data_IF_011184147522
#
_entry.id   IF_011184147522
#
_cell.length_a   1.000
_cell.length_b   1.000
_cell.length_c   1.000
_cell.angle_alpha   90.00
_cell.angle_beta   90.00
_cell.angle_gamma   90.00
#
_symmetry.space_group_name_H-M   'P 1'
#
loop_
_entity.id
_entity.type
_entity.pdbx_description
1 polymer ?
#
# COMPACT_ATOMS: atom_id res chain seq x y z
N UNK A 1 27.01 -29.14 13.45
CA UNK A 1 26.82 -29.23 14.87
C UNK A 1 25.52 -29.65 15.10
N UNK A 2 25.80 -30.82 16.16
CA UNK A 2 24.45 -31.30 16.37
C UNK A 2 23.95 -30.61 17.68
N UNK A 3 22.69 -30.89 17.67
CA UNK A 3 21.37 -30.09 18.66
C UNK A 3 21.77 -30.25 20.22
N UNK A 4 22.06 -29.31 21.27
CA UNK A 4 22.45 -30.06 22.09
C UNK A 4 20.94 -30.43 22.75
N UNK A 5 21.21 -31.70 23.70
CA UNK A 5 19.65 -32.68 23.76
C UNK A 5 18.71 -31.73 25.39
N UNK A 6 19.16 -30.63 25.59
CA UNK A 6 18.93 -29.98 26.60
C UNK A 6 17.88 -28.76 25.85
N UNK A 7 18.19 -28.38 24.64
CA UNK A 7 17.81 -27.35 23.97
C UNK A 7 16.56 -27.78 23.04
N UNK A 8 16.92 -28.77 22.54
CA UNK A 8 16.54 -29.72 21.98
C UNK A 8 14.93 -30.42 22.46
N UNK A 9 15.36 -30.78 24.67
CA UNK A 9 13.93 -31.08 24.67
C UNK A 9 13.37 -29.52 24.97
N UNK A 10 13.93 -28.43 25.09
CA UNK A 10 12.75 -27.61 24.86
C UNK A 10 11.95 -27.16 24.36
N UNK A 11 12.27 -27.30 23.08
CA UNK A 11 12.21 -26.75 21.86
C UNK A 11 10.44 -27.79 21.12
N UNK A 12 11.13 -29.06 22.17
CA UNK A 12 10.18 -29.65 21.78
C UNK A 12 8.73 -29.80 23.02
N UNK A 13 9.17 -29.36 24.09
CA UNK A 13 8.28 -28.83 25.27
C UNK A 13 7.00 -27.29 24.36
N UNK A 14 8.04 -26.92 24.13
CA UNK A 14 6.95 -25.35 23.40
C UNK A 14 6.28 -25.69 22.12
N UNK A 15 6.44 -27.03 20.92
CA UNK A 15 5.83 -27.16 20.18
C UNK A 15 4.75 -28.03 20.59
N UNK A 16 4.77 -28.82 21.72
CA UNK A 16 4.11 -29.43 22.08
C UNK A 16 2.70 -29.21 23.10
N UNK A 17 2.96 -28.17 23.72
CA UNK A 17 2.50 -27.55 24.45
C UNK A 17 1.57 -26.37 23.72
N UNK A 18 1.94 -25.93 22.76
CA UNK A 18 1.18 -24.84 21.65
C UNK A 18 0.66 -25.44 20.23
N UNK A 19 -0.44 -25.51 19.44
CA UNK A 19 -0.27 -26.28 18.43
C UNK A 19 -0.30 -25.06 17.44
N UNK A 20 0.16 -24.11 17.51
CA UNK A 20 0.69 -23.25 16.72
C UNK A 20 2.19 -22.35 17.32
N UNK A 21 3.04 -22.24 16.94
CA UNK A 21 4.33 -21.62 17.46
C UNK A 21 5.14 -21.16 16.29
N UNK A 22 5.64 -19.73 16.22
CA UNK A 22 6.05 -18.80 15.87
C UNK A 22 7.58 -18.24 16.12
N UNK A 23 8.45 -19.23 16.04
CA UNK A 23 9.86 -18.85 16.25
C UNK A 23 10.49 -17.20 15.53
N UNK A 24 10.73 -16.27 16.12
CA UNK A 24 10.69 -14.69 15.48
C UNK A 24 11.70 -14.45 16.02
N UNK A 25 12.16 -12.91 15.43
CA UNK A 25 13.15 -12.17 15.98
C UNK A 25 12.05 -10.62 16.32
N UNK A 26 11.72 -10.33 17.85
CA UNK A 26 10.76 -9.41 18.55
C UNK A 26 10.07 -10.22 18.94
N UNK A 27 8.48 -9.35 19.16
CA UNK A 27 7.61 -9.83 19.49
C UNK A 27 6.44 -9.62 18.23
N UNK A 28 5.09 -10.27 18.31
CA UNK A 28 3.94 -10.04 17.35
C UNK A 28 3.78 -8.69 17.60
N UNK A 29 3.67 -7.78 18.42
CA UNK A 29 3.90 -6.10 18.75
C UNK A 29 5.06 -5.56 18.54
N UNK A 30 6.26 -6.23 18.56
CA UNK A 30 7.26 -5.56 18.22
C UNK A 30 8.07 -6.12 17.79
N UNK A 31 7.87 -6.40 16.35
CA UNK A 31 9.01 -7.61 15.64
C UNK A 31 10.18 -6.43 15.00
N UNK A 32 10.95 -7.35 15.06
CA UNK A 32 12.57 -6.72 15.20
C UNK A 32 13.38 -6.99 14.06
N UNK A 33 12.98 -7.47 13.01
CA UNK A 33 12.86 -8.51 11.72
C UNK A 33 12.01 -7.85 10.59
N UNK A 34 12.31 -7.53 9.14
CA UNK A 34 11.12 -7.22 8.06
C UNK A 34 10.06 -8.43 8.56
N UNK A 35 11.31 -9.48 7.95
CA UNK A 35 10.71 -11.12 7.25
C UNK A 35 9.58 -11.28 8.65
N UNK A 36 9.94 -11.35 10.13
CA UNK A 36 9.22 -11.28 11.24
C UNK A 36 7.97 -10.91 11.35
N UNK A 37 8.47 -9.60 10.97
CA UNK A 37 6.89 -8.18 10.81
C UNK A 37 5.89 -9.17 9.68
N UNK A 38 6.62 -9.65 8.21
CA UNK A 38 6.03 -9.92 7.39
C UNK A 38 4.56 -11.34 8.03
N UNK A 39 5.44 -12.40 8.30
CA UNK A 39 4.57 -13.51 8.60
C UNK A 39 3.67 -13.19 9.67
N UNK A 40 3.37 -11.94 11.00
CA UNK A 40 2.86 -11.77 11.59
C UNK A 40 1.43 -11.03 11.02
N UNK A 41 2.09 -9.93 10.36
CA UNK A 41 1.17 -9.63 9.55
C UNK A 41 0.48 -10.45 8.15
N UNK A 42 0.81 -11.46 7.67
CA UNK A 42 0.32 -12.80 7.14
C UNK A 42 -1.14 -13.71 8.22
N UNK A 43 -0.60 -14.11 9.17
CA UNK A 43 -1.54 -14.81 10.43
C UNK A 43 -2.29 -13.77 10.85
N UNK A 44 -2.02 -12.84 11.29
CA UNK A 44 -3.28 -11.64 11.24
C UNK A 44 -4.15 -11.44 10.17
N UNK A 45 -4.03 -11.77 8.66
CA UNK A 45 -4.45 -11.46 8.05
C UNK A 45 -5.56 -12.67 7.45
N UNK A 46 -5.30 -13.70 7.95
CA UNK A 46 -6.08 -14.62 7.91
C UNK A 46 -6.98 -15.17 8.80
N UNK A 47 -6.89 -13.92 9.92
CA UNK A 47 -7.60 -14.12 11.08
C UNK A 47 -7.14 -15.05 12.52
N UNK A 48 -5.81 -15.44 12.32
CA UNK A 48 -5.16 -16.21 13.44
C UNK A 48 -4.39 -15.38 14.46
N UNK A 49 -5.04 -14.82 15.47
CA UNK A 49 -4.72 -13.81 16.49
C UNK A 49 -4.22 -14.55 17.67
N UNK A 50 -4.50 -16.07 17.89
CA UNK A 50 -3.78 -17.37 18.67
C UNK A 50 -2.99 -17.58 18.12
N UNK A 51 -1.68 -17.50 18.54
CA UNK A 51 -0.77 -18.59 18.60
C UNK A 51 0.51 -18.06 19.68
N UNK A 52 1.29 -19.27 19.66
CA UNK A 52 2.62 -18.60 20.51
C UNK A 52 3.45 -18.12 19.91
N UNK A 53 4.19 -16.78 20.58
CA UNK A 53 5.58 -16.46 19.23
C UNK A 53 6.65 -16.45 20.71
N UNK A 54 7.63 -17.27 19.99
CA UNK A 54 9.00 -17.05 20.83
C UNK A 54 10.19 -16.01 20.18
N UNK A 55 10.47 -14.68 20.80
CA UNK A 55 11.33 -14.20 20.91
C UNK A 55 12.72 -14.87 21.44
N UNK A 56 13.46 -15.47 19.71
CA UNK A 56 14.74 -15.69 19.72
C UNK A 56 15.91 -14.76 19.92
N UNK A 57 15.72 -13.33 19.42
CA UNK A 57 16.54 -12.81 20.07
C UNK A 57 16.78 -12.79 21.71
N UNK A 58 15.84 -12.99 22.64
CA UNK A 58 16.44 -13.43 24.12
C UNK A 58 17.09 -14.59 24.61
N UNK A 59 17.05 -15.83 23.97
CA UNK A 59 17.67 -16.89 23.39
C UNK A 59 18.22 -16.87 22.56
N UNK A 60 19.47 -17.00 22.76
CA UNK A 60 21.18 -17.71 21.35
C UNK A 60 21.23 -19.16 21.29
N UNK A 61 20.46 -19.71 22.42
CA UNK A 61 20.56 -21.10 22.16
C UNK A 61 19.17 -21.76 21.69
N UNK A 62 18.02 -21.35 21.62
CA UNK A 62 16.81 -21.50 20.98
C UNK A 62 17.10 -20.90 19.54
N UNK A 63 17.42 -19.82 19.21
CA UNK A 63 17.77 -19.10 18.00
C UNK A 63 18.53 -20.29 17.44
N UNK A 64 19.53 -20.68 17.51
CA UNK A 64 20.40 -21.36 17.28
C UNK A 64 19.66 -22.81 17.03
N UNK A 65 19.43 -23.42 17.85
CA UNK A 65 18.41 -24.61 17.93
C UNK A 65 17.74 -24.83 17.00
N UNK A 66 16.33 -23.64 16.71
CA UNK A 66 15.16 -24.23 16.12
C UNK A 66 15.48 -24.69 14.61
N UNK A 67 16.93 -23.86 14.01
CA UNK A 67 17.46 -23.91 12.75
C UNK A 67 17.87 -25.47 12.48
N UNK A 68 18.54 -25.90 13.62
CA UNK A 68 18.59 -27.37 13.81
C UNK A 68 17.87 -28.41 13.88
N UNK A 69 16.97 -28.05 14.70
CA UNK A 69 15.83 -29.08 14.94
C UNK A 69 14.75 -29.09 13.74
N UNK A 70 14.09 -27.89 12.84
CA UNK A 70 13.65 -28.35 11.49
C UNK A 70 14.24 -28.14 10.38
N UNK A 71 15.87 -28.53 9.89
CA UNK A 71 16.45 -28.31 9.44
C UNK A 71 16.32 -27.42 8.40
N UNK A 72 16.39 -25.96 8.91
CA UNK A 72 16.08 -25.01 8.32
C UNK A 72 16.96 -23.54 8.80
N UNK A 73 17.34 -22.95 7.69
CA UNK A 73 18.77 -22.35 7.98
C UNK A 73 18.22 -20.75 9.02
N UNK A 74 16.88 -20.12 8.70
CA UNK A 74 16.19 -18.59 8.42
C UNK A 74 15.52 -18.16 9.89
N UNK A 75 15.13 -17.42 10.04
CA UNK A 75 13.97 -17.21 11.33
C UNK A 75 12.85 -15.82 10.04
N UNK A 76 11.99 -16.00 10.38
CA UNK A 76 11.12 -16.23 10.85
C UNK A 76 10.73 -18.28 10.85
N UNK A 77 10.15 -19.00 11.72
CA UNK A 77 9.83 -20.35 11.67
C UNK A 77 8.38 -20.76 11.82
N UNK A 78 7.26 -20.62 11.16
CA UNK A 78 5.72 -21.01 11.58
C UNK A 78 5.88 -22.84 12.17
N UNK A 79 5.63 -23.21 13.00
CA UNK A 79 4.94 -24.69 13.27
C UNK A 79 3.89 -24.93 13.83
N UNK A 80 3.34 -25.82 13.23
CA UNK A 80 1.59 -25.97 13.25
C UNK A 80 1.64 -27.54 13.90
N UNK A 81 1.01 -27.85 14.72
CA UNK A 81 1.15 -29.18 15.44
C UNK A 81 2.91 -29.86 15.64
N UNK A 82 3.74 -29.18 15.94
CA UNK A 82 4.95 -29.18 15.87
C UNK A 82 5.50 -29.65 14.35
N UNK A 83 4.79 -29.85 13.76
CA UNK A 83 5.67 -29.82 11.85
C UNK A 83 5.77 -28.33 11.90
N UNK A 84 6.84 -28.62 10.84
CA UNK A 84 7.93 -26.94 10.20
C UNK A 84 6.84 -26.93 9.23
N UNK A 85 6.19 -25.56 8.91
CA UNK A 85 5.20 -25.14 7.78
C UNK A 85 6.74 -24.09 6.92
N UNK A 86 7.23 -23.72 7.60
CA UNK A 86 8.50 -22.74 6.70
C UNK A 86 8.68 -21.43 7.41
N UNK A 87 9.14 -20.78 6.54
CA UNK A 87 9.44 -19.21 6.60
C UNK A 87 8.84 -18.25 6.41
N UNK A 88 9.13 -17.14 6.57
CA UNK A 88 8.12 -15.80 5.91
C UNK A 88 7.57 -15.95 4.36
N UNK A 89 8.56 -16.20 3.31
CA UNK A 89 7.82 -16.60 2.00
C UNK A 89 6.96 -17.79 1.76
N UNK A 90 7.18 -18.75 2.40
CA UNK A 90 6.24 -19.83 2.38
C UNK A 90 5.04 -19.48 2.95
N UNK A 91 4.92 -19.09 4.40
CA UNK A 91 4.24 -18.64 5.29
C UNK A 91 2.94 -17.68 4.31
N UNK A 92 3.61 -16.53 3.79
CA UNK A 92 2.90 -15.65 2.99
C UNK A 92 1.92 -16.83 1.66
N UNK A 93 2.74 -16.99 0.89
CA UNK A 93 2.43 -18.30 -0.23
C UNK A 93 1.14 -18.83 0.23
N UNK A 94 1.12 -19.73 1.29
CA UNK A 94 0.02 -20.18 1.91
C UNK A 94 -1.27 -19.65 2.43
N UNK A 95 -0.80 -18.48 2.77
CA UNK A 95 -1.78 -17.31 3.34
C UNK A 95 -2.72 -17.25 1.97
N UNK A 96 -1.83 -16.67 1.20
CA UNK A 96 -2.35 -16.66 -0.07
C UNK A 96 -3.00 -17.23 -0.74
N UNK A 97 -2.81 -18.77 -1.06
CA UNK A 97 -3.39 -19.57 -1.79
C UNK A 97 -5.18 -20.52 -1.11
N UNK A 98 -4.49 -19.70 0.27
CA UNK A 98 -5.29 -20.51 1.42
C UNK A 98 -5.35 -22.01 1.97
N UNK A 99 -3.91 -22.25 1.35
CA UNK A 99 -3.38 -23.65 2.24
C UNK A 99 -3.23 -23.18 3.41
N UNK A 100 -2.82 -22.13 4.12
CA UNK A 100 -2.75 -21.92 5.75
C UNK A 100 -3.88 -21.97 6.82
N UNK A 101 -4.53 -21.25 5.73
CA UNK A 101 -6.22 -21.24 6.54
C UNK A 101 -6.93 -23.28 6.88
N UNK A 102 -6.37 -23.67 5.80
CA UNK A 102 -7.09 -25.01 5.26
C UNK A 102 -6.44 -26.18 6.64
N UNK A 103 -4.63 -25.64 6.85
CA UNK A 103 -3.68 -26.03 7.95
C UNK A 103 -4.35 -25.85 9.10
N UNK A 104 -4.77 -24.87 9.48
CA UNK A 104 -5.09 -24.09 10.81
C UNK A 104 -6.72 -24.19 11.20
N UNK A 105 -7.38 -24.76 10.01
CA UNK A 105 -9.25 -25.55 10.39
C UNK A 105 -9.86 -23.96 9.88
N UNK A 106 -9.41 -22.90 9.48
CA UNK A 106 -10.20 -21.35 9.37
C UNK A 106 -10.70 -21.64 8.17
N UNK A 107 -11.77 -20.87 7.76
CA UNK A 107 -12.31 -20.12 7.06
C UNK A 107 -11.77 -20.46 5.67
N UNK A 108 -11.70 -20.78 4.30
CA UNK A 108 -11.07 -20.73 3.38
C UNK A 108 -10.79 -18.73 2.94
N UNK A 109 -9.94 -18.37 2.70
CA UNK A 109 -9.92 -16.51 1.96
C UNK A 109 -10.99 -16.92 1.04
N UNK A 110 -11.83 -15.34 0.48
CA UNK A 110 -12.99 -15.08 -0.24
C UNK A 110 -12.23 -14.94 -1.59
N UNK A 111 -11.91 -15.69 -2.30
CA UNK A 111 -11.61 -15.58 -3.43
C UNK A 111 -12.53 -15.19 -4.79
N UNK A 112 -12.93 -14.90 -4.59
CA UNK A 112 -14.86 -14.33 -5.55
C UNK A 112 -13.82 -13.18 -6.64
N UNK A 113 -13.98 -13.90 -7.72
CA UNK A 113 -13.42 -12.78 -8.97
C UNK A 113 -13.67 -11.75 -8.56
N UNK A 114 -13.02 -10.38 -9.14
CA UNK A 114 -13.93 -8.92 -8.98
C UNK A 114 -14.65 -8.11 -10.03
N UNK A 115 -15.58 -7.70 -9.70
CA UNK A 115 -16.77 -7.34 -10.85
C UNK A 115 -15.78 -6.07 -11.25
N UNK A 116 -15.34 -5.69 -12.74
CA UNK A 116 -14.32 -4.97 -13.59
C UNK A 116 -15.29 -4.12 -14.75
N UNK A 117 -15.04 -3.25 -15.05
CA UNK A 117 -15.36 -2.77 -16.52
C UNK A 117 -14.26 -3.04 -17.36
N UNK A 118 -14.61 -3.45 -18.40
CA UNK A 118 -13.08 -2.95 -19.65
C UNK A 118 -13.99 -2.25 -21.26
N UNK A 119 -13.29 -1.49 -21.18
CA UNK A 119 -14.44 -0.80 -22.62
C UNK A 119 -13.98 -1.66 -23.90
N UNK A 120 -14.81 -1.91 -24.72
CA UNK A 120 -14.08 -1.81 -26.19
C UNK A 120 -13.10 -1.72 -26.91
N UNK A 121 -12.36 -0.66 -26.66
CA UNK A 121 -11.10 -0.24 -26.85
C UNK A 121 -10.14 -0.77 -26.23
N UNK A 122 -10.35 -0.92 -25.15
CA UNK A 122 -8.99 -1.56 -24.24
C UNK A 122 -9.01 -2.60 -24.52
N UNK A 123 -10.04 -3.71 -24.53
CA UNK A 123 -10.20 -5.25 -24.90
C UNK A 123 -9.64 -5.25 -26.13
N UNK A 124 -9.85 -4.43 -27.44
CA UNK A 124 -9.29 -4.45 -28.14
C UNK A 124 -7.47 -4.49 -28.48
N UNK A 125 -7.01 -3.52 -27.59
CA UNK A 125 -5.79 -3.42 -26.95
C UNK A 125 -4.87 -4.49 -26.63
N UNK A 126 -5.97 -4.70 -25.11
CA UNK A 126 -5.56 -6.34 -24.17
C UNK A 126 -5.32 -7.26 -25.30
N UNK A 127 -6.73 -7.31 -26.43
CA UNK A 127 -5.96 -8.79 -26.91
C UNK A 127 -4.59 -8.40 -28.35
N UNK A 128 -4.92 -7.89 -28.42
CA UNK A 128 -3.26 -7.21 -29.69
C UNK A 128 -2.26 -7.72 -28.54
N UNK A 129 -2.10 -7.16 -27.65
CA UNK A 129 -0.93 -7.51 -26.65
C UNK A 129 -0.65 -8.79 -26.44
N UNK A 130 -1.94 -9.52 -25.73
CA UNK A 130 -1.64 -10.99 -25.66
C UNK A 130 -1.69 -11.87 -26.71
N UNK A 131 -2.14 -11.50 -28.17
CA UNK A 131 -1.33 -12.30 -28.96
C UNK A 131 -0.53 -12.26 -29.29
N UNK A 132 -0.03 -11.10 -29.43
CA UNK A 132 2.18 -10.73 -29.71
C UNK A 132 2.50 -11.38 -28.67
N UNK A 133 2.16 -11.59 -27.25
CA UNK A 133 2.98 -12.25 -26.26
C UNK A 133 3.30 -13.97 -26.41
N UNK A 134 2.10 -14.30 -27.30
CA UNK A 134 2.13 -15.50 -27.18
C UNK A 134 0.90 -16.36 -26.46
N UNK A 135 0.92 -17.71 -26.68
CA UNK A 135 -0.62 -18.69 -26.28
C UNK A 135 -0.38 -18.55 -24.35
N UNK A 136 -1.45 -18.50 -23.61
CA UNK A 136 -1.25 -18.74 -22.30
C UNK A 136 -0.63 -18.02 -21.52
N UNK A 137 -1.13 -16.67 -22.17
CA UNK A 137 -0.54 -15.06 -21.87
C UNK A 137 -1.83 -14.40 -21.17
N UNK A 138 -1.83 -13.89 -19.98
CA UNK A 138 -2.91 -13.27 -18.73
C UNK A 138 -2.62 -11.72 -18.80
N UNK A 139 -3.46 -10.99 -18.49
CA UNK A 139 -2.96 -9.47 -17.95
C UNK A 139 -3.35 -9.86 -16.37
N UNK A 140 -2.03 -9.83 -15.82
CA UNK A 140 -2.01 -9.83 -14.11
C UNK A 140 -2.32 -8.16 -14.01
N UNK A 141 -3.29 -8.01 -13.23
CA UNK A 141 -3.89 -6.55 -12.63
C UNK A 141 -3.01 -6.28 -10.69
N UNK A 142 -2.39 -5.94 -10.60
CA UNK A 142 -1.94 -5.32 -9.04
C UNK A 142 -2.40 -3.93 -9.03
N UNK A 143 -3.04 -3.69 -7.44
CA UNK A 143 -3.81 -2.80 -7.05
C UNK A 143 -3.20 -2.37 -5.33
N UNK A 144 -2.22 -1.87 -5.06
CA UNK A 144 -1.83 -0.98 -3.72
C UNK A 144 -2.90 -0.32 -3.04
N UNK A 145 -2.70 -0.02 -1.78
CA UNK A 145 -3.68 0.46 -1.29
C UNK A 145 -4.49 1.73 -1.20
N UNK A 146 -3.78 2.40 -2.15
CA UNK A 146 -4.43 3.72 -2.80
C UNK A 146 -5.04 3.38 -4.47
N UNK A 147 -5.10 2.18 -4.61
CA UNK A 147 -6.02 1.92 -5.91
C UNK A 147 -5.28 2.03 -7.31
N UNK A 148 -3.95 2.65 -6.99
CA UNK A 148 -3.12 2.54 -8.47
C UNK A 148 -3.11 1.30 -9.10
N UNK A 149 -3.36 1.00 -10.29
CA UNK A 149 -2.95 -0.35 -11.03
C UNK A 149 -2.18 -0.37 -11.57
N UNK A 150 -1.56 -1.74 -11.74
CA UNK A 150 -0.19 -1.92 -13.16
C UNK A 150 -0.81 -3.11 -13.30
N UNK A 151 -0.72 -3.08 -14.63
CA UNK A 151 -0.75 -4.25 -15.67
C UNK A 151 0.32 -4.76 -16.23
N UNK A 152 0.44 -6.17 -16.25
CA UNK A 152 1.84 -6.75 -16.79
C UNK A 152 1.07 -7.77 -17.66
N UNK A 153 1.73 -8.37 -18.73
CA UNK A 153 1.45 -9.30 -19.07
C UNK A 153 2.10 -10.88 -18.80
N UNK A 154 1.84 -11.68 -18.16
CA UNK A 154 2.20 -13.10 -17.59
C UNK A 154 1.57 -14.30 -17.55
N UNK A 155 2.47 -15.10 -17.76
CA UNK A 155 1.69 -16.50 -18.12
C UNK A 155 0.69 -16.80 -17.36
N UNK A 156 -0.63 -17.18 -17.72
CA UNK A 156 -1.85 -17.20 -16.70
C UNK A 156 -1.72 -18.40 -16.06
N UNK A 157 -2.20 -18.49 -14.36
CA UNK A 157 -1.62 -18.77 -13.51
C UNK A 157 -3.26 -19.85 -13.05
N UNK A 158 -2.83 -21.21 -13.12
CA UNK A 158 -4.96 -21.88 -12.93
C UNK A 158 -5.02 -21.44 -10.99
N UNK A 159 -4.31 -20.84 -10.04
CA UNK A 159 -4.93 -20.78 -9.01
C UNK A 159 -5.06 -19.73 -8.72
N UNK A 160 -4.77 -18.60 -9.81
CA UNK A 160 -4.53 -17.05 -9.50
C UNK A 160 -6.19 -16.49 -9.88
N UNK A 161 -7.14 -15.69 -9.10
CA UNK A 161 -8.38 -15.33 -8.69
C UNK A 161 -8.29 -14.11 -10.29
N UNK A 162 -9.34 -14.64 -10.82
CA UNK A 162 -9.62 -14.17 -12.56
C UNK A 162 -10.77 -14.27 -12.49
N UNK A 163 -11.10 -13.04 -13.48
CA UNK A 163 -12.22 -12.63 -14.26
C UNK A 163 -11.92 -12.58 -15.50
N UNK A 164 -12.35 -13.12 -16.41
CA UNK A 164 -12.83 -12.86 -18.21
C UNK A 164 -13.34 -11.88 -18.48
N UNK A 165 -13.16 -10.71 -19.56
CA UNK A 165 -13.74 -9.84 -19.97
C UNK A 165 -13.80 -10.10 -21.48
N UNK A 166 -14.93 -10.46 -21.84
CA UNK A 166 -14.86 -10.61 -23.22
C UNK A 166 -13.49 -11.61 -24.04
N UNK A 167 -13.16 -12.45 -23.58
CA UNK A 167 -12.04 -13.58 -23.74
C UNK A 167 -10.91 -12.80 -23.48
N UNK A 168 -10.60 -11.74 -23.02
CA UNK A 168 -8.99 -11.10 -22.14
C UNK A 168 -9.79 -12.06 -20.50
N UNK A 169 -8.53 -12.53 -20.63
CA UNK A 169 -8.32 -12.95 -18.86
C UNK A 169 -7.74 -12.12 -17.95
N UNK A 170 -8.47 -11.61 -17.14
CA UNK A 170 -7.47 -10.77 -15.82
C UNK A 170 -7.35 -11.07 -14.87
N UNK A 171 -6.03 -11.81 -14.12
CA UNK A 171 -6.07 -12.42 -13.10
C UNK A 171 -5.32 -11.63 -11.61
N UNK A 172 -5.78 -11.56 -10.75
CA UNK A 172 -5.46 -11.21 -9.62
C UNK A 172 -4.60 -11.89 -8.17
N UNK A 173 -3.62 -11.48 -7.67
CA UNK A 173 -3.47 -11.70 -5.98
C UNK A 173 -4.92 -11.71 -5.28
N UNK A 174 -4.81 -12.14 -4.28
CA UNK A 174 -5.65 -12.36 -2.92
C UNK A 174 -5.98 -10.51 -3.11
N UNK A 175 -4.61 -10.02 -2.40
CA UNK A 175 -4.65 -8.42 -1.97
C UNK A 175 -5.94 -7.56 -3.16
N UNK A 176 -5.08 -7.40 -4.28
CA UNK A 176 -5.60 -7.18 -5.59
C UNK A 176 -7.09 -7.38 -6.08
N UNK A 177 -7.79 -9.11 -5.71
CA UNK A 177 -8.74 -9.64 -6.26
C UNK A 177 -9.71 -8.59 -5.29
N UNK A 178 -9.41 -8.38 -3.73
CA UNK A 178 -10.22 -7.60 -3.05
C UNK A 178 -10.42 -5.80 -3.06
N UNK A 179 -9.66 -5.31 -3.68
CA UNK A 179 -9.72 -4.02 -3.92
C UNK A 179 -9.93 -3.86 -5.90
N UNK A 180 -10.28 -4.71 -6.44
CA UNK A 180 -10.16 -4.48 -7.71
C UNK A 180 -11.75 -4.66 -8.02
N UNK A 181 -12.46 -5.24 -7.51
CA UNK A 181 -14.04 -4.48 -7.77
C UNK A 181 -14.83 -2.91 -8.33
N UNK A 182 -15.19 -2.85 -9.05
CA UNK A 182 -15.49 -1.81 -9.35
C UNK A 182 -14.78 -0.79 -10.62
N UNK A 183 -13.02 -1.54 -10.66
CA UNK A 183 -12.30 -0.90 -11.68
C UNK A 183 -12.97 -0.79 -12.72
N UNK A 184 -12.76 0.19 -13.23
CA UNK A 184 -12.70 0.19 -15.20
C UNK A 184 -11.38 0.65 -15.51
N UNK A 185 -11.07 -0.03 -17.11
CA UNK A 185 -10.43 0.26 -17.62
C UNK A 185 -10.38 0.30 -19.10
N UNK A 186 -9.69 1.62 -19.41
CA UNK A 186 -10.44 2.10 -20.67
C UNK A 186 -8.56 2.45 -21.89
N UNK A 187 -9.14 2.89 -23.16
CA UNK A 187 -8.19 3.13 -23.52
C UNK A 187 -8.15 4.37 -24.62
N UNK A 188 -7.32 5.61 -23.95
CA UNK A 188 -7.60 7.10 -24.23
C UNK A 188 -6.52 7.08 -25.91
N UNK A 189 -7.10 7.42 -26.27
CA UNK A 189 -6.37 7.44 -28.10
C UNK A 189 -6.66 9.27 -28.14
N UNK A 190 -5.97 10.49 -27.37
CA UNK A 190 -6.35 11.89 -27.74
C UNK A 190 -5.00 12.88 -27.60
N UNK A 191 -4.89 13.77 -27.32
CA UNK A 191 -4.35 14.72 -27.86
C UNK A 191 -3.25 14.95 -26.40
N UNK A 192 -3.33 13.86 -24.88
CA UNK A 192 -2.94 13.50 -23.83
C UNK A 192 -1.77 12.66 -23.70
N UNK A 193 -2.39 11.58 -24.86
CA UNK A 193 -1.34 10.72 -25.30
C UNK A 193 -2.23 9.04 -25.66
N UNK A 194 -1.80 8.27 -26.27
CA UNK A 194 -1.95 7.16 -26.26
C UNK A 194 -1.81 6.37 -25.09
N UNK A 195 -2.66 5.20 -24.56
CA UNK A 195 -2.18 4.35 -23.08
C UNK A 195 -4.04 4.04 -22.39
N UNK A 196 -3.78 2.82 -21.73
CA UNK A 196 -4.30 2.78 -20.53
C UNK A 196 -4.97 3.60 -19.69
N UNK A 197 -6.16 3.81 -19.52
CA UNK A 197 -6.91 4.79 -18.88
C UNK A 197 -7.75 3.67 -17.96
N UNK A 198 -7.11 3.71 -16.40
CA UNK A 198 -7.49 3.05 -15.45
C UNK A 198 -7.73 4.28 -14.05
N UNK A 199 -9.17 3.05 -14.10
CA UNK A 199 -9.71 4.28 -12.63
C UNK A 199 -10.78 3.41 -11.97
N UNK A 200 -10.68 3.33 -10.64
CA UNK A 200 -11.13 2.86 -9.53
C UNK A 200 -12.28 4.11 -8.85
N UNK A 201 -13.52 3.78 -9.06
CA UNK A 201 -14.03 4.59 -7.79
C UNK A 201 -13.98 4.82 -6.54
N UNK A 202 -12.81 4.01 -5.58
CA UNK A 202 -12.25 4.23 -4.35
C UNK A 202 -11.02 5.38 -4.52
N UNK A 203 -10.37 5.06 -5.61
CA UNK A 203 -9.02 5.51 -5.73
C UNK A 203 -9.17 7.25 -5.26
N UNK A 204 -7.97 7.60 -4.39
CA UNK A 204 -7.96 9.44 -4.33
C UNK A 204 -7.90 10.29 -5.39
N UNK A 205 -8.89 10.80 -5.38
CA UNK A 205 -8.99 11.84 -6.28
C UNK A 205 -7.70 12.67 -6.63
N UNK A 206 -7.09 13.00 -7.91
CA UNK A 206 -6.36 13.55 -7.80
C UNK A 206 -6.16 14.99 -7.26
N UNK A 207 -4.56 15.46 -7.20
CA UNK A 207 -4.59 16.86 -6.77
C UNK A 207 -4.95 17.69 -7.31
N UNK A 208 -5.66 18.46 -7.63
CA UNK A 208 -6.32 19.57 -8.01
C UNK A 208 -5.88 20.83 -7.56
N UNK A 209 -5.99 21.50 -9.00
CA UNK A 209 -5.32 22.73 -9.05
C UNK A 209 -6.56 23.84 -8.53
N UNK A 210 -5.68 24.69 -7.74
CA UNK A 210 -6.70 25.73 -7.24
C UNK A 210 -5.78 27.08 -7.58
N UNK A 211 -6.43 28.47 -8.05
CA UNK A 211 -6.22 29.62 -8.50
C UNK A 211 -5.96 30.49 -7.39
N UNK A 212 -5.05 31.03 -7.07
CA UNK A 212 -5.36 32.23 -6.09
C UNK A 212 -6.21 32.94 -5.73
N UNK A 213 -7.58 33.74 -6.28
CA UNK A 213 -8.32 33.95 -6.58
C UNK A 213 -9.55 33.12 -5.68
N UNK A 214 -9.35 31.73 -6.28
CA UNK A 214 -10.47 30.40 -5.66
C UNK A 214 -9.80 30.36 -4.21
N UNK A 215 -8.33 30.39 -3.94
CA UNK A 215 -7.89 29.90 -2.50
C UNK A 215 -8.43 31.28 -1.79
N UNK A 216 -8.11 32.26 -2.20
CA UNK A 216 -8.79 33.45 -1.32
C UNK A 216 -9.90 33.28 -0.84
N UNK A 217 -10.93 33.01 -2.17
CA UNK A 217 -12.29 32.73 -1.89
C UNK A 217 -12.67 31.85 -0.58
N UNK A 218 -12.26 30.95 -0.78
CA UNK A 218 -12.18 29.57 -0.56
C UNK A 218 -11.50 29.48 1.47
N UNK A 219 -10.38 30.63 1.32
CA UNK A 219 -9.90 30.56 2.51
C UNK A 219 -10.50 32.05 3.64
N UNK A 220 -11.26 33.24 3.32
CA UNK A 220 -12.14 33.59 3.57
C UNK A 220 -13.56 33.37 4.08
N UNK A 221 -13.76 32.26 3.80
CA UNK A 221 -14.99 31.20 3.90
C UNK A 221 -14.68 30.34 4.97
N UNK A 222 -13.49 29.98 5.20
CA UNK A 222 -13.31 29.15 6.02
C UNK A 222 -13.44 27.78 5.49
N UNK A 223 -13.09 27.84 4.36
CA UNK A 223 -13.45 26.38 3.35
C UNK A 223 -12.08 25.96 3.71
N UNK A 224 -10.97 26.38 3.38
CA UNK A 224 -9.99 25.82 3.16
C UNK A 224 -8.44 25.61 3.91
N UNK A 225 -7.63 25.09 4.79
CA UNK A 225 -6.30 25.17 5.26
C UNK A 225 -5.61 25.38 4.25
N UNK A 226 -5.04 27.04 4.14
CA UNK A 226 -3.52 26.73 3.49
C UNK A 226 -2.50 26.29 3.98
N UNK A 227 -1.63 25.58 3.53
CA UNK A 227 -0.40 25.00 4.15
C UNK A 227 0.66 25.89 2.94
N UNK A 228 1.67 26.57 3.83
CA UNK A 228 2.87 27.49 3.35
C UNK A 228 4.12 26.61 3.17
N UNK A 229 4.38 25.48 2.04
CA UNK A 229 5.74 24.53 1.96
C UNK A 229 6.68 25.65 1.58
N UNK A 230 6.67 26.92 1.79
CA UNK A 230 8.19 27.66 1.46
C UNK A 230 9.08 27.62 2.83
N UNK A 231 10.55 27.31 3.09
CA UNK A 231 11.08 27.99 4.27
C UNK A 231 10.93 29.06 4.65
N UNK A 232 11.22 29.27 5.85
CA UNK A 232 11.14 30.54 6.21
C UNK A 232 11.77 31.75 5.64
N UNK A 233 12.79 31.91 5.25
CA UNK A 233 13.86 32.42 4.44
C UNK A 233 12.84 33.28 3.36
N UNK A 234 12.38 32.50 2.94
CA UNK A 234 11.46 32.69 1.64
C UNK A 234 9.94 33.58 1.53
N UNK A 235 9.60 32.99 3.03
CA UNK A 235 8.27 33.31 3.50
C UNK A 235 8.82 35.24 3.98
N UNK A 236 9.89 35.19 4.80
CA UNK A 236 10.11 36.70 4.75
C UNK A 236 10.17 37.63 3.47
N UNK A 237 10.32 37.07 2.58
CA UNK A 237 10.78 37.96 1.04
C UNK A 237 9.20 38.27 0.49
N UNK A 238 8.10 37.33 0.59
CA UNK A 238 6.79 37.64 0.17
C UNK A 238 5.76 36.72 1.63
N UNK A 239 5.57 37.41 2.52
CA UNK A 239 4.64 37.18 3.91
C UNK A 239 3.24 36.76 2.87
N UNK A 240 2.61 35.89 2.80
CA UNK A 240 1.20 35.35 2.68
C UNK A 240 0.36 36.17 3.60
N UNK A 241 -0.64 37.28 3.89
CA UNK A 241 -1.00 38.42 4.56
C UNK A 241 -2.61 37.23 5.50
N UNK A 242 -2.25 36.13 5.06
CA UNK A 242 -3.81 35.01 5.62
C UNK A 242 -3.49 34.14 6.46
N UNK A 243 -4.05 33.54 6.85
CA UNK A 243 -4.10 32.35 8.07
C UNK A 243 -3.53 31.20 7.46
N UNK A 244 -2.19 30.86 7.51
CA UNK A 244 -2.03 29.63 7.15
C UNK A 244 -1.27 29.05 8.02
N UNK A 245 -1.42 27.59 7.39
CA UNK A 245 0.02 26.96 8.29
C UNK A 245 0.99 26.50 7.59
N UNK A 246 2.09 25.75 8.50
CA UNK A 246 3.50 25.36 7.72
C UNK A 246 4.22 24.23 8.02
N UNK A 247 5.61 23.85 7.97
CA UNK A 247 5.73 22.63 7.77
C UNK A 247 6.67 22.74 8.90
N UNK A 248 7.34 23.63 8.98
CA UNK A 248 8.26 23.69 10.17
C UNK A 248 8.83 23.06 11.59
N UNK A 249 7.53 22.74 12.30
CA UNK A 249 7.44 21.40 13.33
C UNK A 249 7.71 21.08 13.08
N UNK A 250 7.04 20.10 11.77
CA UNK A 250 6.75 18.76 11.20
C UNK A 250 5.18 18.93 10.45
N UNK A 251 4.98 17.80 10.27
CA UNK A 251 3.80 17.05 9.69
C UNK A 251 2.73 16.71 10.56
N UNK A 252 3.02 16.14 11.58
CA UNK A 252 1.97 15.45 12.38
C UNK A 252 0.58 15.91 13.08
N UNK A 253 0.81 17.41 13.26
CA UNK A 253 -0.44 18.08 13.27
C UNK A 253 -1.34 17.90 12.17
N UNK A 254 -0.45 18.58 10.38
CA UNK A 254 -1.35 18.13 9.51
C UNK A 254 -2.05 17.38 9.14
N UNK A 255 -1.41 15.63 9.74
CA UNK A 255 -1.95 14.74 9.39
C UNK A 255 -2.94 14.12 10.21
N UNK A 256 -3.09 14.69 11.50
CA UNK A 256 -3.87 14.60 12.74
C UNK A 256 -5.17 15.17 11.84
N UNK A 257 -5.46 15.52 10.99
CA UNK A 257 -6.30 16.88 10.02
C UNK A 257 -7.65 15.82 9.76
N UNK A 258 -8.65 16.07 9.79
CA UNK A 258 -10.11 14.96 9.25
C UNK A 258 -9.48 14.63 7.53
N UNK A 259 -9.70 13.28 7.13
CA UNK A 259 -9.07 13.33 5.83
C UNK A 259 -10.19 13.96 4.57
N UNK A 260 -10.88 14.58 5.07
CA UNK A 260 -12.18 14.62 4.47
C UNK A 260 -12.35 16.84 4.31
N UNK A 261 -11.09 16.90 5.58
CA UNK A 261 -11.06 19.01 5.26
C UNK A 261 -10.36 18.93 4.16
N UNK A 262 -10.62 20.25 3.63
CA UNK A 262 -10.03 20.86 2.38
C UNK A 262 -8.70 21.47 2.40
N UNK A 263 -7.54 21.01 2.38
CA UNK A 263 -6.42 21.39 2.38
C UNK A 263 -5.91 21.98 0.85
N UNK A 264 -5.17 23.18 1.20
CA UNK A 264 -4.42 24.11 -0.06
C UNK A 264 -3.06 23.61 0.09
N UNK A 265 -1.80 23.79 -0.85
CA UNK A 265 -0.24 23.81 -0.68
C UNK A 265 -0.17 24.95 -1.41
N UNK A 266 0.83 26.06 -1.05
CA UNK A 266 1.74 26.85 -1.35
C UNK A 266 2.87 26.92 -1.68
N UNK A 267 3.92 27.16 -2.51
CA UNK A 267 5.01 27.60 -2.39
C UNK A 267 5.53 28.69 -3.82
N UNK A 268 6.72 29.13 -3.72
CA UNK A 268 6.86 30.02 -4.79
C UNK A 268 6.14 29.73 -6.14
N UNK A 269 5.95 28.79 -6.67
CA UNK A 269 5.44 28.78 -8.00
C UNK A 269 4.83 27.75 -8.47
N UNK A 270 4.49 26.54 -7.24
CA UNK A 270 3.82 25.87 -7.89
C UNK A 270 4.49 24.39 -7.37
N UNK A 271 5.52 23.84 -8.11
CA UNK A 271 5.96 22.86 -8.25
C UNK A 271 6.50 22.28 -6.79
N UNK A 272 6.82 22.50 -5.76
CA UNK A 272 7.18 21.77 -4.15
C UNK A 272 5.55 21.73 -3.54
N UNK A 273 4.84 22.70 -3.71
CA UNK A 273 3.25 22.67 -3.35
C UNK A 273 2.52 21.53 -3.98
N UNK A 274 2.69 20.98 -5.24
CA UNK A 274 2.66 19.92 -6.24
C UNK A 274 2.78 18.18 -5.14
N UNK A 275 3.93 18.77 -4.83
CA UNK A 275 4.37 17.60 -4.14
C UNK A 275 4.00 16.82 -2.58
N UNK A 276 4.23 18.22 -1.90
CA UNK A 276 3.29 18.13 -0.56
C UNK A 276 1.63 17.66 -1.16
N UNK A 277 1.25 18.02 -1.68
CA UNK A 277 -0.22 17.70 -2.16
C UNK A 277 -0.12 16.37 -2.72
N UNK A 278 0.44 15.71 -3.26
CA UNK A 278 0.49 15.10 -3.55
C UNK A 278 1.10 13.60 -2.51
N UNK A 279 1.53 14.09 -1.50
CA UNK A 279 2.41 13.09 -0.35
C UNK A 279 1.04 13.32 0.20
N UNK A 280 -0.07 14.40 0.71
CA UNK A 280 -0.99 14.45 1.66
C UNK A 280 -2.39 13.72 0.94
N UNK A 281 -2.26 13.99 -0.65
CA UNK A 281 -3.71 12.80 -0.74
C UNK A 281 -3.10 10.86 -0.79
N UNK A 282 -1.47 10.83 -0.72
CA UNK A 282 -1.05 9.60 -0.32
C UNK A 282 -1.20 9.21 1.15
N UNK A 283 -1.79 10.35 1.87
CA UNK A 283 -1.76 9.87 3.05
C UNK A 283 -3.62 9.97 3.97
N UNK A 284 -4.04 10.16 2.24
CA UNK A 284 -5.76 9.62 2.18
C UNK A 284 -6.28 10.95 2.40
N UNK A 285 -6.23 12.02 2.69
CA UNK A 285 -6.80 13.37 2.28
C UNK A 285 -7.41 13.08 0.80
N UNK A 286 -8.87 13.61 0.70
CA UNK A 286 -9.66 13.38 -0.61
C UNK A 286 -9.50 14.84 -0.96
N UNK A 287 -9.45 15.78 -0.26
CA UNK A 287 -10.20 17.40 -0.89
C UNK A 287 -8.80 17.86 -0.88
N UNK A 288 -7.45 17.66 -1.67
CA UNK A 288 -6.13 18.22 -1.67
C UNK A 288 -6.13 19.58 -2.74
N UNK A 289 -5.31 20.20 -2.84
CA UNK A 289 -5.16 21.45 -3.64
C UNK A 289 -3.93 21.54 -4.01
N UNK A 290 -3.63 22.01 -5.09
CA UNK A 290 -2.00 23.08 -4.94
C UNK A 290 -2.46 24.11 -5.79
N UNK A 291 -2.03 25.30 -5.17
CA UNK A 291 -2.35 26.67 -5.52
C UNK A 291 -1.24 26.88 -6.58
N UNK A 292 -1.75 27.27 -8.15
CA UNK A 292 -1.45 27.01 -9.18
C UNK A 292 -0.52 28.11 -9.19
N UNK A 293 0.66 28.52 -9.84
CA UNK A 293 1.92 29.56 -9.60
C UNK A 293 2.34 29.95 -8.20
N UNK A 294 2.12 29.42 -7.06
CA UNK A 294 2.00 29.75 -6.28
C UNK A 294 2.18 31.32 -5.64
N UNK A 295 2.82 31.73 -4.74
CA UNK A 295 2.77 32.93 -3.92
C UNK A 295 3.02 33.78 -4.96
N UNK A 296 3.74 33.78 -6.26
CA UNK A 296 4.18 35.16 -7.02
C UNK A 296 2.85 35.25 -8.33
N UNK A 297 1.87 34.24 -7.91
CA UNK A 297 0.39 34.38 -8.70
C UNK A 297 -0.10 34.92 -7.83
N UNK A 298 0.09 34.43 -6.78
CA UNK A 298 -0.77 35.41 -5.56
C UNK A 298 -0.63 37.07 -5.37
N UNK A 299 0.95 37.49 -5.63
CA UNK A 299 1.30 38.63 -5.35
C UNK A 299 0.63 39.57 -7.03
N UNK A 300 0.32 38.85 -7.61
CA UNK A 300 -0.67 39.66 -9.07
C UNK A 300 -1.93 39.96 -8.57
N UNK A 301 -2.26 39.49 -7.49
CA UNK A 301 -3.88 39.66 -7.42
C UNK A 301 -4.04 40.29 -5.74
N UNK A 302 -3.36 40.09 -4.88
CA UNK A 302 -2.58 40.60 -3.91
C UNK A 302 -2.13 41.79 -3.69
N UNK A 303 -1.95 43.15 -3.60
CA UNK A 303 -1.19 44.47 -3.61
C UNK A 303 -0.48 43.78 -2.49
N UNK A 304 -1.28 43.67 -1.55
CA UNK A 304 -0.16 43.86 -0.09
C UNK A 304 0.90 42.66 -0.21
N UNK A 305 0.72 41.50 -0.77
CA UNK A 305 2.10 40.58 -0.92
C UNK A 305 3.28 41.23 -1.81
N UNK A 306 4.36 41.99 -0.67
CA UNK A 306 5.69 41.66 -1.63
C UNK A 306 6.08 40.50 -2.63
N UNK A 307 6.03 41.59 -4.04
CA UNK A 307 6.77 40.55 -5.03
C UNK A 307 8.45 39.79 -4.80
N UNK A 308 8.68 38.58 -5.25
CA UNK A 308 10.13 38.33 -4.94
C UNK A 308 10.93 38.53 -5.41
#
# INVERSE_FOLDING_TARGET
MSLDPVVQQRIQALLEAHPVVLFMKGTPRAPQCGFSARTVQALAAIGLDDYHAVDVLADADIREGIKLHGNWPTIPQLYIHGELVGGSDIVGQMADSGELQSALGLPPPDRTPPSIEVTPAAIAMLRDAIDNAGEGIAVQVQLDPQYQARLQLVPAETNAIATSVDGVRLQFDLASARRASGLSIDWADDERGRGLVIVHPSAPKPVRELAPEAARTMLADQRVTIVDVRPPQERALAELPHPHRTLDDGIDALESLPKDAPIAFICHHGGRSAQAAEHFRGLGFREVYNVTGGIDAWAQIDPAISRY
#
